data_IF_564331887717
#
_entry.id   IF_564331887717
#
_cell.length_a   1.000
_cell.length_b   1.000
_cell.length_c   1.000
_cell.angle_alpha   90.00
_cell.angle_beta   90.00
_cell.angle_gamma   90.00
#
_symmetry.space_group_name_H-M   'P 1'
#
loop_
_entity.id
_entity.type
_entity.pdbx_description
1 polymer ?
#
# COMPACT_ATOMS: atom_id res chain seq x y z
N UNK A 1 35.23 -4.00 -3.75
CA UNK A 1 33.74 -3.17 -4.79
C UNK A 1 33.70 -1.92 -4.48
N UNK A 2 33.30 -1.47 -6.03
CA UNK A 2 33.71 0.26 -5.83
C UNK A 2 32.28 0.55 -5.24
N UNK A 3 32.36 1.02 -4.19
CA UNK A 3 30.79 1.68 -4.11
C UNK A 3 30.50 3.30 -4.18
N UNK A 4 31.87 3.59 -5.12
CA UNK A 4 31.33 5.39 -5.74
C UNK A 4 30.19 4.85 -5.92
N UNK A 5 29.13 6.13 -5.90
CA UNK A 5 27.55 6.45 -6.52
C UNK A 5 28.29 7.32 -7.76
N UNK A 6 27.71 6.92 -8.70
CA UNK A 6 27.92 7.90 -9.59
C UNK A 6 27.79 9.39 -9.48
N UNK A 7 29.14 10.11 -10.27
CA UNK A 7 29.40 11.12 -9.65
C UNK A 7 28.24 12.27 -10.67
N UNK A 8 27.90 11.72 -11.50
CA UNK A 8 26.49 12.50 -12.54
C UNK A 8 25.33 12.44 -11.33
N UNK A 9 25.16 11.61 -10.89
CA UNK A 9 24.32 11.53 -10.21
C UNK A 9 23.79 12.01 -9.00
N UNK A 10 24.92 12.44 -8.38
CA UNK A 10 25.63 13.41 -7.27
C UNK A 10 25.50 14.70 -7.78
N UNK A 11 26.06 15.11 -8.93
CA UNK A 11 25.95 16.38 -9.50
C UNK A 11 24.23 17.15 -9.45
N UNK A 12 23.56 16.29 -10.45
CA UNK A 12 22.13 16.39 -10.45
C UNK A 12 21.63 15.77 -9.06
N UNK A 13 21.81 15.47 -8.15
CA UNK A 13 21.15 15.51 -6.98
C UNK A 13 21.35 16.90 -6.07
N UNK A 14 22.78 17.45 -5.90
CA UNK A 14 23.03 19.02 -5.95
C UNK A 14 22.39 19.87 -5.97
N UNK A 15 22.41 19.64 -7.88
CA UNK A 15 21.78 20.92 -8.80
C UNK A 15 19.90 20.88 -8.20
N UNK A 16 19.34 19.48 -8.11
CA UNK A 16 17.97 19.64 -7.92
C UNK A 16 17.97 20.04 -6.04
N UNK A 17 18.61 19.91 -5.43
CA UNK A 17 18.38 20.52 -4.40
C UNK A 17 18.48 21.77 -3.75
N UNK A 18 19.36 22.83 -4.38
CA UNK A 18 19.94 23.79 -4.41
C UNK A 18 18.53 24.49 -4.87
N UNK A 19 17.38 23.78 -5.87
CA UNK A 19 16.30 24.45 -6.21
C UNK A 19 14.90 23.88 -5.52
N UNK A 20 15.09 22.74 -4.45
CA UNK A 20 14.13 22.22 -3.76
C UNK A 20 12.92 23.28 -3.68
N UNK A 21 13.04 24.09 -3.02
CA UNK A 21 12.21 25.34 -2.55
C UNK A 21 10.78 25.35 -3.65
N UNK A 22 11.45 26.09 -5.18
CA UNK A 22 10.27 25.96 -5.98
C UNK A 22 9.48 24.78 -6.23
N UNK A 23 10.11 23.56 -6.12
CA UNK A 23 9.16 22.82 -6.79
C UNK A 23 8.54 21.93 -5.33
N UNK A 24 9.19 21.61 -4.35
CA UNK A 24 8.88 21.00 -2.87
C UNK A 24 7.30 21.47 -2.32
N UNK A 25 6.97 23.02 -2.70
CA UNK A 25 5.76 23.12 -1.73
C UNK A 25 4.38 22.54 -3.14
N UNK A 26 4.71 22.49 -3.84
CA UNK A 26 3.58 22.13 -4.85
C UNK A 26 3.94 20.19 -5.31
N UNK A 27 4.58 19.63 -4.78
CA UNK A 27 5.01 18.06 -4.35
C UNK A 27 4.11 17.96 -2.86
N UNK A 28 4.50 18.83 -2.43
CA UNK A 28 3.63 18.52 -0.75
C UNK A 28 2.44 18.72 -1.26
N UNK A 29 1.95 19.70 -1.34
CA UNK A 29 -0.03 19.79 -1.82
C UNK A 29 -0.38 18.76 -2.41
N UNK A 30 0.36 18.33 -3.87
CA UNK A 30 -0.05 17.48 -4.43
C UNK A 30 -0.39 16.11 -3.42
N UNK A 31 0.84 15.69 -2.82
CA UNK A 31 0.84 14.47 -1.65
C UNK A 31 -0.64 14.71 -0.83
N UNK A 32 -0.54 15.64 -0.36
CA UNK A 32 -1.84 15.87 0.14
C UNK A 32 -2.86 16.05 -0.37
N UNK A 33 -3.78 16.22 -1.39
CA UNK A 33 -4.20 16.30 -1.88
C UNK A 33 -5.23 14.74 -2.32
N UNK A 34 -3.75 13.70 -2.55
CA UNK A 34 -3.69 12.85 -2.82
C UNK A 34 -3.94 11.53 -1.51
N UNK A 35 -3.39 12.01 -0.42
CA UNK A 35 -4.12 11.49 0.58
C UNK A 35 -5.73 11.87 1.02
N UNK A 36 -6.01 13.04 0.97
CA UNK A 36 -7.56 13.24 0.87
C UNK A 36 -8.42 12.63 0.26
N UNK A 37 -8.02 12.27 -1.03
CA UNK A 37 -8.94 11.61 -1.70
C UNK A 37 -8.94 10.01 -2.00
N UNK A 38 -7.34 9.51 -0.92
CA UNK A 38 -7.41 7.96 -0.87
C UNK A 38 -8.38 8.06 -0.17
N UNK A 39 -8.52 8.77 1.36
CA UNK A 39 -8.88 8.46 2.63
C UNK A 39 -10.44 8.46 2.56
N UNK A 40 -10.79 9.63 1.72
CA UNK A 40 -12.37 9.77 1.56
C UNK A 40 -12.99 8.71 0.87
N UNK A 41 -12.15 8.23 -0.50
CA UNK A 41 -12.58 7.14 -1.46
C UNK A 41 -12.34 5.66 -0.28
N UNK A 42 -11.75 5.38 0.46
CA UNK A 42 -11.87 4.21 1.12
C UNK A 42 -12.75 3.97 2.35
N UNK A 43 -13.52 5.60 3.12
CA UNK A 43 -14.10 5.61 4.06
C UNK A 43 -15.73 4.97 3.07
N UNK A 44 -16.10 5.70 1.73
CA UNK A 44 -16.90 5.18 1.24
C UNK A 44 -17.05 4.08 0.83
N UNK A 45 -16.08 2.99 0.02
CA UNK A 45 -16.01 1.69 -0.33
C UNK A 45 -15.25 0.82 0.50
N UNK A 46 -14.78 0.75 1.53
CA UNK A 46 -14.09 -0.05 2.17
C UNK A 46 -14.45 0.46 4.02
N UNK A 47 -15.63 0.47 4.10
CA UNK A 47 -15.71 1.29 5.36
C UNK A 47 -15.41 0.10 6.85
N UNK A 48 -15.20 -0.96 6.52
CA UNK A 48 -14.68 -2.41 7.54
C UNK A 48 -13.08 -2.54 7.64
N UNK A 49 -12.32 -1.76 6.53
CA UNK A 49 -10.76 -1.77 7.22
C UNK A 49 -10.89 -0.19 7.51
N UNK A 50 -9.62 -0.65 8.13
CA UNK A 50 -8.90 0.45 9.56
C UNK A 50 -7.24 0.44 9.01
N UNK A 51 -7.41 1.78 9.48
CA UNK A 51 -5.63 2.54 9.34
C UNK A 51 -5.73 3.73 10.19
N UNK A 52 -4.01 3.98 10.47
CA UNK A 52 -3.92 5.28 11.37
C UNK A 52 -3.49 6.05 9.91
N UNK A 53 -3.85 7.21 10.34
CA UNK A 53 -3.14 8.41 9.26
C UNK A 53 -2.01 9.10 10.05
N UNK A 54 -1.17 8.58 8.46
CA UNK A 54 0.48 8.61 9.63
C UNK A 54 0.47 11.00 9.28
N UNK A 55 1.65 11.38 10.08
CA UNK A 55 1.55 12.20 10.08
C UNK A 55 2.64 13.19 8.79
N UNK A 56 2.77 11.96 8.20
CA UNK A 56 3.80 12.28 6.92
C UNK A 56 4.12 10.86 6.18
N UNK A 57 4.73 10.96 5.05
CA UNK A 57 4.99 10.04 4.30
C UNK A 57 4.65 9.81 2.76
N UNK A 58 4.17 8.79 2.16
CA UNK A 58 3.61 8.80 0.83
C UNK A 58 2.80 7.63 0.65
N UNK A 59 2.23 7.00 1.78
CA UNK A 59 1.45 5.24 1.36
C UNK A 59 0.79 5.57 2.72
N UNK A 60 -0.62 4.84 3.09
CA UNK A 60 -1.27 4.58 3.67
C UNK A 60 -0.61 2.57 4.82
N UNK A 61 -0.73 2.45 5.55
CA UNK A 61 -0.73 0.85 6.51
C UNK A 61 -2.33 0.73 6.53
N UNK A 62 -2.77 -0.10 5.92
CA UNK A 62 -4.48 -0.89 6.28
C UNK A 62 -4.33 -1.82 6.44
N UNK A 63 -5.18 -1.87 7.28
CA UNK A 63 -5.77 -3.68 8.08
C UNK A 63 -7.26 -3.70 7.43
N UNK A 64 -6.86 -4.78 7.02
CA UNK A 64 -8.22 -5.49 6.57
C UNK A 64 -8.82 -6.29 7.18
N UNK A 65 -8.36 -6.37 8.48
CA UNK A 65 -9.61 -7.58 9.76
C UNK A 65 -8.79 -9.00 9.22
N UNK A 66 -8.42 -9.20 8.87
CA UNK A 66 -8.60 -10.76 8.05
C UNK A 66 -6.71 -10.90 7.50
N UNK A 67 -6.26 -12.08 7.40
CA UNK A 67 -5.30 -12.47 6.66
C UNK A 67 -5.39 -13.03 5.44
N UNK A 68 -5.28 -12.25 4.54
CA UNK A 68 -5.93 -12.25 3.43
C UNK A 68 -5.38 -11.08 2.59
N UNK A 69 -4.18 -10.48 2.71
CA UNK A 69 -3.76 -9.14 1.87
C UNK A 69 -2.94 -10.14 0.43
N UNK A 70 -2.36 -11.06 0.25
CA UNK A 70 -1.80 -12.20 -1.02
C UNK A 70 -2.92 -12.37 -1.53
N UNK A 71 -4.24 -13.05 -1.21
CA UNK A 71 -5.07 -14.07 -1.91
C UNK A 71 -5.48 -12.20 -2.75
N UNK A 72 -5.72 -11.17 -2.00
CA UNK A 72 -6.54 -9.82 -2.50
C UNK A 72 -5.84 -9.44 -3.51
N UNK A 73 -4.42 -9.29 -3.56
CA UNK A 73 -3.40 -8.56 -3.97
C UNK A 73 -3.00 -9.28 -5.59
N UNK A 74 -3.24 -10.74 -5.86
CA UNK A 74 -3.27 -11.87 -6.40
C UNK A 74 -4.51 -11.38 -7.51
N UNK A 75 -5.85 -11.45 -6.54
CA UNK A 75 -6.89 -11.19 -7.48
C UNK A 75 -7.40 -9.52 -7.76
N UNK A 76 -6.87 -9.12 -7.01
CA UNK A 76 -6.68 -7.29 -7.39
C UNK A 76 -5.82 -7.17 -9.07
N UNK A 77 -4.78 -8.07 -8.83
CA UNK A 77 -4.03 -7.92 -9.86
C UNK A 77 -4.28 -8.49 -11.93
N UNK A 78 -5.17 -9.89 -11.14
CA UNK A 78 -6.00 -10.34 -12.14
C UNK A 78 -6.93 -9.38 -12.90
N UNK A 79 -7.26 -8.41 -12.23
CA UNK A 79 -8.42 -7.45 -12.78
C UNK A 79 -7.78 -5.90 -13.32
N UNK A 80 -6.25 -5.82 -12.97
CA UNK A 80 -5.39 -5.25 -14.01
C UNK A 80 -4.95 -3.66 -12.60
N UNK A 81 -5.33 -3.85 -11.38
CA UNK A 81 -4.81 -3.20 -10.21
C UNK A 81 -3.71 -3.77 -9.64
N UNK A 82 -3.25 -3.46 -9.36
CA UNK A 82 -1.40 -3.54 -8.67
C UNK A 82 -1.47 -2.73 -7.53
N UNK A 83 -1.49 -3.59 -6.24
CA UNK A 83 -1.26 -3.31 -4.93
C UNK A 83 -0.19 -4.12 -4.26
N UNK A 84 0.30 -3.51 -3.29
CA UNK A 84 1.11 -4.03 -1.97
C UNK A 84 0.60 -4.66 -1.02
N UNK A 85 0.81 -5.75 -0.67
CA UNK A 85 0.48 -6.95 0.48
C UNK A 85 1.86 -6.77 0.90
N UNK A 86 1.14 -6.57 2.79
CA UNK A 86 1.83 -6.52 3.49
C UNK A 86 2.86 -7.39 4.24
N UNK A 87 2.75 -8.74 3.40
CA UNK A 87 4.13 -9.86 3.65
C UNK A 87 5.44 -9.57 2.88
N UNK A 88 4.91 -9.04 1.93
CA UNK A 88 6.22 -8.01 1.08
C UNK A 88 6.97 -7.22 1.82
N UNK A 89 6.36 -6.55 2.72
CA UNK A 89 7.27 -5.78 3.92
C UNK A 89 7.83 -7.00 5.39
N UNK A 90 7.48 -8.26 5.32
CA UNK A 90 7.48 -8.80 6.88
C UNK A 90 8.94 -9.45 6.61
N UNK A 91 9.44 -9.73 7.62
CA UNK A 91 11.26 -10.45 7.58
C UNK A 91 10.71 -11.93 7.77
N UNK A 92 9.55 -12.33 7.71
CA UNK A 92 9.26 -13.67 8.39
C UNK A 92 8.08 -14.46 7.42
N UNK A 93 7.87 -15.19 6.74
CA UNK A 93 6.61 -15.70 6.12
C UNK A 93 5.67 -15.65 6.97
N UNK A 94 4.13 -14.96 6.21
CA UNK A 94 3.32 -14.99 6.87
C UNK A 94 2.80 -13.68 7.67
N UNK A 95 3.84 -12.68 8.29
CA UNK A 95 3.73 -11.76 8.74
C UNK A 95 3.47 -10.44 7.71
N UNK A 96 2.17 -10.04 8.72
CA UNK A 96 1.50 -8.70 7.60
C UNK A 96 0.59 -9.41 6.93
N UNK A 97 0.05 -10.35 6.69
CA UNK A 97 -0.55 -11.09 5.68
C UNK A 97 -2.42 -10.36 6.14
N UNK A 98 -2.72 -9.52 6.97
CA UNK A 98 -3.74 -8.43 6.93
C UNK A 98 -3.53 -7.13 6.83
N UNK A 99 -2.15 -6.66 6.24
CA UNK A 99 -2.11 -5.74 5.64
C UNK A 99 -1.74 -5.30 4.88
N UNK A 100 -2.38 -3.82 4.36
CA UNK A 100 -2.15 -3.66 2.16
C UNK A 100 -0.78 -1.92 2.76
N UNK A 101 -0.30 -1.78 1.95
CA UNK A 101 0.34 -0.56 1.87
C UNK A 101 -0.58 0.11 0.57
N UNK A 102 -0.73 0.90 0.68
CA UNK A 102 -1.42 1.23 -0.29
C UNK A 102 -1.11 3.02 -0.32
N UNK A 103 -0.27 3.42 -1.64
CA UNK A 103 0.22 4.36 -2.44
C UNK A 103 -0.60 5.86 -2.51
N UNK A 104 -0.62 6.95 -1.57
CA UNK A 104 -1.64 8.23 -2.19
C UNK A 104 -0.72 9.40 -3.06
N UNK A 105 0.25 8.63 -3.63
CA UNK A 105 1.22 9.84 -4.48
C UNK A 105 0.59 9.91 -5.78
N UNK A 106 -0.34 8.95 -6.44
CA UNK A 106 -1.34 9.30 -7.80
C UNK A 106 -2.51 10.53 -7.66
N UNK A 107 -2.98 10.89 -8.68
CA UNK A 107 -3.56 11.63 -9.01
C UNK A 107 -4.99 11.47 -8.24
N UNK A 108 -5.97 12.16 -7.92
CA UNK A 108 -6.94 11.92 -6.63
C UNK A 108 -7.87 10.94 -7.78
N UNK A 109 -7.98 11.17 -8.57
CA UNK A 109 -9.08 10.60 -9.82
C UNK A 109 -8.32 8.98 -9.67
N UNK A 110 -7.60 8.80 -9.82
CA UNK A 110 -6.83 7.38 -10.33
C UNK A 110 -6.87 7.34 -9.14
N UNK A 111 -7.01 7.38 -7.43
CA UNK A 111 -6.43 6.87 -6.21
C UNK A 111 -8.43 6.58 -5.97
N UNK A 112 -9.33 7.22 -6.26
CA UNK A 112 -10.47 7.05 -6.17
C UNK A 112 -11.18 5.47 -6.99
N UNK A 113 -11.17 5.58 -8.79
CA UNK A 113 -10.97 4.72 -8.98
C UNK A 113 -10.42 3.38 -8.53
N UNK A 114 -9.28 3.42 -8.18
CA UNK A 114 -8.65 2.32 -7.68
C UNK A 114 -9.98 1.64 -6.62
N UNK A 115 -9.78 2.86 -5.21
CA UNK A 115 -10.27 2.07 -4.43
C UNK A 115 -11.67 1.59 -4.55
N UNK A 116 -12.68 2.22 -5.69
CA UNK A 116 -14.07 1.90 -5.89
C UNK A 116 -13.30 0.55 -6.69
N UNK A 117 -12.62 0.01 -7.42
CA UNK A 117 -12.43 -1.25 -7.89
C UNK A 117 -11.74 -1.95 -7.19
N UNK A 118 -11.24 -2.08 -6.03
CA UNK A 118 -10.93 -2.52 -5.07
C UNK A 118 -11.96 -3.55 -4.08
N UNK A 119 -12.93 -2.30 -3.79
CA UNK A 119 -14.17 -2.34 -3.09
C UNK A 119 -14.51 -3.21 -3.36
N UNK A 120 -15.26 -3.60 -4.88
CA UNK A 120 -15.80 -4.38 -5.81
C UNK A 120 -14.97 -5.88 -5.93
N UNK A 121 -13.99 -5.68 -6.26
CA UNK A 121 -13.07 -6.74 -5.86
C UNK A 121 -12.69 -7.77 -4.54
N UNK A 122 -12.92 -6.94 -3.27
CA UNK A 122 -13.01 -7.64 -2.12
C UNK A 122 -14.52 -7.99 -1.78
N UNK A 123 -15.65 -7.76 -2.32
CA UNK A 123 -16.94 -8.41 -1.73
C UNK A 123 -17.21 -9.22 -2.99
N UNK A 124 -16.39 -9.30 -4.44
CA UNK A 124 -17.10 -10.60 -5.56
C UNK A 124 -16.04 -11.60 -5.14
N UNK A 125 -15.44 -11.88 -4.10
CA UNK A 125 -14.83 -12.86 -3.98
C UNK A 125 -15.61 -14.17 -2.99
N UNK A 126 -15.42 -15.49 -2.98
CA UNK A 126 -15.57 -16.33 -2.07
C UNK A 126 -14.88 -15.53 -0.78
N UNK A 127 -15.92 -15.97 0.33
CA UNK A 127 -15.25 -15.81 1.32
C UNK A 127 -14.11 -15.87 1.71
N UNK A 128 -13.00 -15.12 2.10
CA UNK A 128 -11.64 -14.82 1.70
C UNK A 128 -11.45 -15.94 2.99
N UNK A 129 -10.97 -16.71 3.04
CA UNK A 129 -11.00 -18.29 3.63
C UNK A 129 -11.38 -18.07 5.52
N UNK A 130 -12.21 -18.21 6.04
CA UNK A 130 -11.61 -19.39 7.24
C UNK A 130 -10.62 -20.11 7.19
N UNK A 131 -9.51 -19.82 6.91
CA UNK A 131 -8.06 -20.71 7.03
C UNK A 131 -8.68 -21.56 8.17
N UNK A 132 -8.80 -22.41 7.94
CA UNK A 132 -8.34 -24.48 8.76
C UNK A 132 -7.04 -23.86 9.81
N UNK A 133 -7.72 -23.72 11.21
CA UNK A 133 -6.91 -24.00 11.88
C UNK A 133 -6.00 -24.80 11.69
N UNK A 134 -5.01 -24.98 11.42
CA UNK A 134 -3.91 -26.14 10.81
C UNK A 134 -4.00 -27.15 12.04
N UNK A 135 -4.26 -28.07 12.42
CA UNK A 135 -4.01 -29.50 13.33
C UNK A 135 -2.58 -29.04 14.09
N UNK A 136 -2.84 -28.92 15.09
CA UNK A 136 -2.11 -29.21 16.26
C UNK A 136 -1.11 -30.37 16.08
N UNK A 137 -0.03 -30.16 15.34
CA UNK A 137 0.94 -31.52 15.56
C UNK A 137 0.86 -32.10 16.84
N UNK A 138 1.16 -33.21 17.13
CA UNK A 138 1.46 -33.84 18.22
C UNK A 138 2.53 -34.10 17.74
N UNK A 139 3.69 -33.68 19.05
CA UNK A 139 4.86 -34.29 19.13
C UNK A 139 4.73 -35.11 19.80
N UNK A 140 4.51 -36.81 19.37
CA UNK A 140 4.91 -38.17 20.52
C UNK A 140 6.62 -38.10 20.31
N UNK A 141 6.90 -38.17 21.29
CA UNK A 141 8.48 -38.56 22.02
C UNK A 141 8.92 -39.50 20.94
#
# INVERSE_FOLDING_TARGET
MDVSGSVLDQLLAVSLLDRADGWLADRVDQVRRGRQALVTAMERHLPHWSWRLPPGGLSLWVDLRRPVASALAERALAHGLRIGGGARFGAEPGLYENRLRIPYTLPPSVLEEAVCRLGAISASGPPLGSGTAGSRNEWVA
#
